data_IF_761507060845
#
_entry.id   IF_761507060845
#
_cell.length_a   1.000
_cell.length_b   1.000
_cell.length_c   1.000
_cell.angle_alpha   90.00
_cell.angle_beta   90.00
_cell.angle_gamma   90.00
#
_symmetry.space_group_name_H-M   'P 1'
#
loop_
_entity.id
_entity.type
_entity.pdbx_description
1 polymer ?
#
# COMPACT_ATOMS: atom_id res chain seq x y z
N UNK A 1 25.54 -5.59 0.61
CA UNK A 1 24.89 -6.42 0.02
C UNK A 1 25.04 -6.70 -1.74
N UNK A 2 25.23 -7.63 -2.32
CA UNK A 2 24.69 -7.81 -3.85
C UNK A 2 23.31 -8.20 -3.65
N UNK A 3 22.30 -7.44 -4.58
CA UNK A 3 21.30 -7.38 -5.24
C UNK A 3 21.49 -7.96 -5.94
N UNK A 4 20.88 -9.95 -6.01
CA UNK A 4 20.78 -10.50 -7.13
C UNK A 4 19.25 -10.83 -7.51
N UNK A 5 18.43 -10.34 -8.65
CA UNK A 5 17.47 -10.44 -9.29
C UNK A 5 17.64 -11.71 -10.74
N UNK A 6 17.07 -12.73 -10.41
CA UNK A 6 16.56 -13.65 -11.26
C UNK A 6 16.61 -13.06 -12.36
N UNK A 7 16.91 -13.89 -13.77
CA UNK A 7 16.16 -13.28 -15.21
C UNK A 7 14.87 -13.63 -15.65
N UNK A 8 14.66 -15.12 -15.15
CA UNK A 8 13.21 -15.31 -15.02
C UNK A 8 12.38 -14.50 -14.17
N UNK A 9 12.68 -14.14 -13.53
CA UNK A 9 11.71 -12.94 -12.25
C UNK A 9 11.40 -11.30 -12.93
N UNK A 10 12.38 -11.25 -13.89
CA UNK A 10 12.34 -10.00 -14.70
C UNK A 10 11.70 -10.46 -15.75
N UNK A 11 11.30 -11.41 -16.40
CA UNK A 11 10.81 -11.71 -17.77
C UNK A 11 9.49 -12.17 -17.36
N UNK A 12 9.24 -12.53 -16.25
CA UNK A 12 7.73 -12.78 -15.33
C UNK A 12 7.25 -11.56 -15.02
N UNK A 13 7.63 -10.81 -14.64
CA UNK A 13 7.24 -9.58 -13.83
C UNK A 13 6.14 -8.50 -14.60
N UNK A 14 5.13 -7.92 -14.24
CA UNK A 14 4.17 -7.87 -14.93
C UNK A 14 4.82 -5.92 -15.91
N UNK A 15 5.25 -5.31 -15.31
CA UNK A 15 6.13 -4.14 -15.68
C UNK A 15 7.49 -4.02 -15.47
N UNK A 16 8.02 -4.69 -14.61
CA UNK A 16 9.59 -4.62 -14.16
C UNK A 16 9.46 -4.82 -12.44
N UNK A 17 10.46 -5.25 -12.07
CA UNK A 17 11.02 -5.54 -10.68
C UNK A 17 11.20 -4.26 -9.72
N UNK A 18 10.70 -4.08 -8.81
CA UNK A 18 10.67 -2.81 -8.08
C UNK A 18 11.88 -3.71 -6.30
N UNK A 19 11.96 -2.59 -6.38
CA UNK A 19 13.70 -3.30 -5.15
C UNK A 19 13.95 -2.10 -4.37
N UNK A 20 13.93 -2.70 -3.07
CA UNK A 20 14.33 -1.20 -2.09
C UNK A 20 15.68 -1.54 -1.70
N UNK A 21 16.49 -0.24 -1.82
CA UNK A 21 17.64 -0.33 -1.67
C UNK A 21 18.18 0.38 0.18
N UNK A 22 18.82 -0.02 0.25
CA UNK A 22 19.42 0.45 1.49
C UNK A 22 20.73 1.13 1.46
N UNK A 23 20.62 2.42 1.65
CA UNK A 23 22.14 3.05 1.73
C UNK A 23 22.21 3.26 3.37
N UNK A 24 23.60 3.10 3.74
CA UNK A 24 23.93 2.88 5.32
C UNK A 24 24.36 4.12 5.81
N UNK A 25 24.58 4.96 4.75
CA UNK A 25 25.36 6.49 5.16
C UNK A 25 24.34 7.63 4.89
N UNK A 26 22.59 7.38 4.69
CA UNK A 26 21.92 8.86 4.44
C UNK A 26 20.60 7.67 4.84
N UNK A 27 19.97 9.63 5.65
CA UNK A 27 18.80 9.27 6.02
C UNK A 27 17.45 9.03 5.07
N UNK A 28 17.99 8.56 3.91
CA UNK A 28 16.72 8.00 2.70
C UNK A 28 16.86 6.96 1.97
N UNK A 29 16.07 6.31 1.75
CA UNK A 29 16.22 4.67 0.77
C UNK A 29 16.00 5.48 -0.98
N UNK A 30 16.38 4.13 -1.39
CA UNK A 30 16.09 3.98 -2.95
C UNK A 30 14.83 3.29 -3.31
N UNK A 31 13.98 3.16 -4.20
CA UNK A 31 13.36 2.73 -4.49
C UNK A 31 13.60 2.05 -6.46
N UNK A 32 14.65 1.05 -6.47
CA UNK A 32 15.06 0.92 -8.03
C UNK A 32 13.79 0.26 -8.89
N UNK A 33 13.31 0.46 -10.03
CA UNK A 33 12.36 0.14 -10.52
C UNK A 33 13.36 -0.37 -11.85
N UNK A 34 13.23 -1.66 -11.52
CA UNK A 34 14.38 -2.61 -13.21
C UNK A 34 12.97 -2.79 -13.94
N UNK A 35 13.59 -2.07 -15.24
CA UNK A 35 12.24 -2.88 -16.46
C UNK A 35 12.68 -4.24 -17.27
N UNK A 36 11.93 -4.40 -17.92
CA UNK A 36 12.74 -5.83 -18.60
C UNK A 36 13.45 -5.55 -19.89
N UNK A 37 13.62 -4.63 -19.50
CA UNK A 37 14.96 -4.00 -20.76
C UNK A 37 16.02 -3.54 -20.11
N UNK A 38 16.29 -3.69 -18.69
CA UNK A 38 17.52 -3.49 -18.05
C UNK A 38 17.94 -2.34 -17.86
N UNK A 39 16.70 -1.53 -18.13
CA UNK A 39 16.80 0.49 -17.20
C UNK A 39 16.32 0.10 -15.87
N UNK A 40 17.58 0.95 -15.42
CA UNK A 40 16.96 1.19 -13.51
C UNK A 40 16.46 2.81 -13.52
N UNK A 41 15.38 2.95 -13.15
CA UNK A 41 14.92 4.02 -12.55
C UNK A 41 14.86 4.11 -10.99
N UNK A 42 15.17 5.16 -10.37
CA UNK A 42 15.51 5.27 -8.98
C UNK A 42 14.90 6.41 -8.12
N UNK A 43 13.69 6.26 -7.30
CA UNK A 43 13.21 6.97 -6.27
C UNK A 43 13.90 7.18 -5.20
N UNK A 44 13.96 8.59 -4.40
CA UNK A 44 13.93 8.82 -3.54
C UNK A 44 12.90 8.81 -2.59
N UNK A 45 12.91 8.05 -1.41
CA UNK A 45 12.01 7.76 -0.41
C UNK A 45 12.43 8.41 1.21
N UNK A 46 11.72 9.10 1.96
CA UNK A 46 12.30 9.46 3.29
C UNK A 46 12.78 8.04 4.29
N UNK A 47 13.24 7.94 4.28
CA UNK A 47 13.63 6.47 5.59
C UNK A 47 12.84 6.18 6.92
N UNK A 48 12.10 5.46 6.96
CA UNK A 48 11.26 5.40 8.85
C UNK A 48 12.08 4.61 9.51
N UNK A 49 13.19 4.02 9.01
CA UNK A 49 13.67 2.90 9.89
C UNK A 49 14.86 2.42 9.40
N UNK A 50 15.94 2.22 10.13
CA UNK A 50 17.29 1.12 9.70
C UNK A 50 16.94 -0.35 9.19
N UNK A 51 17.55 -1.07 8.09
CA UNK A 51 17.61 -2.40 7.57
C UNK A 51 18.42 -2.98 8.82
N UNK A 52 17.43 -4.11 8.62
CA UNK A 52 18.03 -5.50 9.60
C UNK A 52 18.19 -6.62 8.98
N UNK A 53 19.33 -7.08 9.02
CA UNK A 53 19.87 -8.45 7.96
C UNK A 53 19.33 -9.49 8.24
N UNK A 54 18.51 -9.72 9.87
CA UNK A 54 17.74 -10.71 10.39
C UNK A 54 16.36 -10.01 10.87
N UNK A 55 15.57 -10.74 10.72
CA UNK A 55 14.29 -10.75 11.37
C UNK A 55 14.25 -11.88 13.30
N UNK A 56 14.25 -11.16 14.10
CA UNK A 56 14.19 -11.93 15.50
C UNK A 56 12.55 -12.73 15.38
N UNK A 57 12.19 -13.52 15.08
CA UNK A 57 11.44 -14.40 15.11
C UNK A 57 10.11 -14.29 16.35
N UNK A 58 10.88 -14.29 17.46
CA UNK A 58 10.11 -14.15 18.83
C UNK A 58 9.81 -12.75 19.18
N UNK A 59 9.86 -11.64 18.53
CA UNK A 59 9.71 -10.33 18.76
C UNK A 59 8.75 -9.63 17.69
N UNK A 60 7.92 -10.08 17.09
CA UNK A 60 6.99 -9.87 15.50
C UNK A 60 6.39 -8.20 16.42
N UNK A 61 7.05 -7.09 15.43
CA UNK A 61 6.81 -5.80 15.42
C UNK A 61 6.40 -5.36 14.47
N UNK A 62 5.93 -3.73 14.32
CA UNK A 62 5.55 -2.89 12.92
C UNK A 62 6.85 -3.03 12.72
N UNK A 63 8.19 -2.00 13.71
CA UNK A 63 9.49 -1.77 13.40
C UNK A 63 10.13 -3.02 12.91
N UNK A 64 9.85 -4.23 13.70
CA UNK A 64 11.12 -5.25 12.74
C UNK A 64 10.27 -5.76 11.98
N UNK A 65 9.33 -5.84 11.45
CA UNK A 65 9.23 -6.26 10.01
C UNK A 65 9.38 -4.85 8.86
N UNK A 66 8.67 -4.14 9.24
CA UNK A 66 9.77 -3.02 8.19
C UNK A 66 10.98 -3.16 8.05
N UNK A 67 11.52 -2.92 9.16
CA UNK A 67 13.34 -2.81 9.07
C UNK A 67 14.40 -4.05 8.30
N UNK A 68 12.86 -5.69 8.61
CA UNK A 68 13.65 -6.76 8.07
C UNK A 68 12.95 -6.83 6.45
N UNK A 69 11.87 -5.86 6.21
CA UNK A 69 11.42 -6.55 4.76
C UNK A 69 12.26 -5.10 3.65
N UNK A 70 11.90 -4.09 4.53
CA UNK A 70 11.77 -2.56 3.88
C UNK A 70 10.81 -2.22 3.94
N UNK A 71 10.48 -0.71 3.69
CA UNK A 71 9.29 0.13 4.01
C UNK A 71 8.29 -0.03 2.94
N UNK A 72 8.77 -0.32 1.77
CA UNK A 72 8.44 -0.32 0.48
C UNK A 72 7.49 -1.18 0.22
N UNK A 73 7.92 -2.85 0.73
CA UNK A 73 7.71 -3.91 0.41
C UNK A 73 6.72 -4.10 1.47
N UNK A 74 6.78 -3.66 2.85
CA UNK A 74 5.80 -3.85 3.85
C UNK A 74 4.79 -2.58 3.57
N UNK A 75 5.20 -1.95 3.05
CA UNK A 75 3.54 -0.74 2.72
C UNK A 75 2.83 -1.24 1.49
N UNK A 76 3.51 -2.27 0.85
CA UNK A 76 3.05 -3.26 -0.47
C UNK A 76 1.96 -4.28 0.27
N UNK A 77 2.45 -5.07 1.27
CA UNK A 77 2.23 -6.23 1.64
C UNK A 77 0.54 -5.03 2.46
N UNK A 78 0.84 -4.11 3.40
CA UNK A 78 0.03 -4.03 4.04
C UNK A 78 -1.00 -3.11 3.33
N UNK A 79 -1.18 -2.58 2.21
CA UNK A 79 -1.47 -2.28 0.82
C UNK A 79 -2.35 -3.26 0.39
N UNK A 80 -1.92 -4.36 -0.20
CA UNK A 80 -2.45 -5.28 -0.38
C UNK A 80 -3.48 -6.28 0.22
N UNK A 81 -3.29 -6.55 1.64
CA UNK A 81 -4.37 -6.92 2.76
C UNK A 81 -5.78 -5.93 2.68
N UNK A 82 -5.09 -4.61 2.54
CA UNK A 82 -6.01 -3.68 3.19
C UNK A 82 -7.29 -3.68 2.44
N UNK A 83 -6.47 -3.89 1.13
CA UNK A 83 -7.41 -3.78 -0.56
C UNK A 83 -8.25 -4.92 -0.71
N UNK A 84 -7.44 -6.04 0.01
CA UNK A 84 -8.26 -7.34 0.03
C UNK A 84 -7.57 -8.24 -1.13
N UNK A 85 -6.44 -7.62 -1.95
CA UNK A 85 -5.81 -8.09 -3.15
C UNK A 85 -4.95 -9.16 -2.31
N UNK A 86 -4.82 -10.26 -3.24
CA UNK A 86 -3.86 -11.44 -2.61
C UNK A 86 -2.60 -11.33 -2.85
N UNK A 87 -1.79 -11.74 -1.86
CA UNK A 87 -0.33 -11.63 -1.73
C UNK A 87 0.08 -12.76 -1.76
N UNK A 88 1.45 -13.04 -2.47
CA UNK A 88 2.46 -14.20 -2.43
C UNK A 88 3.18 -14.41 -2.35
N UNK A 89 4.20 -14.85 -1.55
CA UNK A 89 5.97 -14.84 -1.46
C UNK A 89 6.30 -16.09 -1.99
N UNK A 90 7.36 -15.89 -2.83
CA UNK A 90 8.22 -17.01 -3.56
C UNK A 90 8.89 -17.44 -2.56
N UNK A 91 9.48 -18.70 -1.71
CA UNK A 91 9.91 -19.90 -1.09
C UNK A 91 10.32 -18.93 0.16
N UNK A 92 9.60 -18.72 1.05
CA UNK A 92 9.32 -18.17 2.17
C UNK A 92 8.16 -18.15 3.23
N UNK A 93 7.67 -19.87 3.37
CA UNK A 93 6.45 -20.42 4.16
C UNK A 93 6.50 -20.19 6.08
N UNK A 94 7.76 -20.08 6.05
CA UNK A 94 8.07 -19.36 7.68
C UNK A 94 7.57 -18.50 7.96
N UNK A 95 8.11 -17.25 6.95
CA UNK A 95 7.85 -15.86 7.45
C UNK A 95 6.25 -15.71 7.13
N UNK A 96 5.67 -15.97 5.88
CA UNK A 96 4.28 -16.07 5.92
C UNK A 96 3.32 -16.63 7.34
N UNK A 97 4.01 -17.47 7.62
CA UNK A 97 3.09 -18.00 9.24
C UNK A 97 3.51 -16.91 10.26
N UNK A 98 4.43 -15.86 10.27
CA UNK A 98 4.88 -15.35 10.78
C UNK A 98 4.01 -13.94 10.69
N UNK A 99 4.19 -13.49 9.55
CA UNK A 99 3.55 -11.95 8.81
C UNK A 99 2.04 -12.34 8.93
N UNK A 100 1.33 -13.41 8.82
CA UNK A 100 -0.34 -13.43 9.07
C UNK A 100 -0.44 -13.74 10.74
N UNK A 101 0.32 -14.40 11.54
CA UNK A 101 0.33 -14.20 13.03
C UNK A 101 0.00 -12.82 13.06
N UNK A 102 1.30 -12.02 12.77
CA UNK A 102 1.38 -10.35 12.90
C UNK A 102 0.31 -9.62 12.35
N UNK A 103 -0.61 -9.63 11.43
CA UNK A 103 -1.20 -9.13 10.75
C UNK A 103 -2.70 -9.58 10.83
N UNK A 104 -2.97 -10.90 11.46
CA UNK A 104 -4.24 -11.24 12.54
C UNK A 104 -4.79 -10.00 13.80
N UNK A 105 -3.74 -9.74 14.13
CA UNK A 105 -3.87 -8.01 15.12
C UNK A 105 -4.33 -7.13 14.97
N UNK A 106 -3.71 -6.85 13.45
CA UNK A 106 -5.04 -5.81 12.90
C UNK A 106 -5.63 -5.67 11.93
N UNK A 107 -6.28 -6.81 11.39
CA UNK A 107 -7.02 -7.11 10.07
C UNK A 107 -7.86 -8.15 11.00
N UNK A 108 -8.39 -8.15 11.82
CA UNK A 108 -9.44 -9.67 12.84
C UNK A 108 -10.24 -10.06 11.59
N UNK A 109 -10.54 -9.13 10.39
CA UNK A 109 -11.94 -9.51 9.84
C UNK A 109 -11.27 -10.50 8.37
N UNK A 110 -10.22 -10.51 8.32
CA UNK A 110 -9.02 -10.91 6.82
C UNK A 110 -9.13 -12.89 7.10
N UNK A 111 -9.72 -13.27 6.07
CA UNK A 111 -9.26 -14.53 6.22
C UNK A 111 -7.99 -15.20 5.24
N UNK A 112 -7.00 -14.99 6.29
CA UNK A 112 -5.42 -15.02 5.45
C UNK A 112 -5.03 -16.51 4.73
N UNK A 113 -5.38 -17.40 5.24
CA UNK A 113 -5.31 -18.35 5.04
C UNK A 113 -5.60 -18.48 2.74
N UNK A 114 -6.38 -17.69 2.73
CA UNK A 114 -6.68 -17.44 1.62
C UNK A 114 -6.26 -15.80 0.57
N UNK A 115 -5.97 -15.33 1.23
CA UNK A 115 -5.22 -13.99 0.96
C UNK A 115 -3.84 -13.61 0.94
N UNK A 116 -3.33 -14.54 1.63
CA UNK A 116 -1.88 -14.74 1.81
C UNK A 116 -1.41 -16.02 1.87
N UNK A 117 -0.24 -16.58 1.35
CA UNK A 117 0.17 -17.35 0.65
C UNK A 117 1.35 -17.50 0.34
N UNK A 118 2.25 -18.95 0.14
CA UNK A 118 3.48 -18.98 -0.32
C UNK A 118 3.15 -19.61 -1.19
N UNK A 119 4.46 -20.10 -2.75
CA UNK A 119 4.20 -21.06 -3.47
C UNK A 119 5.83 -21.19 -3.89
N UNK A 120 6.16 -22.29 -3.97
CA UNK A 120 7.95 -22.68 -4.73
C UNK A 120 8.33 -21.57 -6.19
N UNK A 121 9.26 -21.63 -6.43
CA UNK A 121 9.44 -21.06 -7.68
C UNK A 121 9.31 -21.66 -8.44
N UNK A 122 9.07 -23.05 -8.90
CA UNK A 122 8.76 -23.55 -10.24
C UNK A 122 7.52 -23.49 -10.49
N UNK A 123 6.62 -23.43 -9.56
CA UNK A 123 5.07 -23.49 -9.71
C UNK A 123 5.11 -21.69 -10.17
N UNK A 124 5.48 -20.70 -9.25
CA UNK A 124 5.41 -19.60 -9.65
C UNK A 124 5.72 -19.34 -11.82
N UNK A 125 7.00 -19.71 -11.91
CA UNK A 125 7.31 -20.03 -13.58
C UNK A 125 6.38 -20.54 -14.45
N UNK A 126 5.76 -21.69 -13.75
CA UNK A 126 4.51 -22.64 -15.02
C UNK A 126 3.73 -21.55 -14.70
N UNK A 127 3.48 -21.30 -13.77
CA UNK A 127 1.38 -20.52 -13.50
C UNK A 127 1.53 -19.10 -13.23
N UNK A 128 2.23 -18.15 -13.66
CA UNK A 128 2.49 -16.60 -13.94
C UNK A 128 1.23 -16.34 -13.89
N UNK A 129 0.45 -16.72 -15.11
CA UNK A 129 -0.69 -16.03 -15.56
C UNK A 129 -1.43 -16.18 -14.12
N UNK A 130 -1.63 -16.80 -13.76
CA UNK A 130 -2.63 -17.18 -12.52
C UNK A 130 -2.70 -15.72 -12.16
N UNK A 131 -1.48 -15.48 -11.58
CA UNK A 131 -0.78 -14.81 -10.32
C UNK A 131 -0.73 -13.08 -10.77
N UNK A 132 -1.51 -12.71 -12.22
CA UNK A 132 -1.09 -11.28 -12.62
C UNK A 132 -1.98 -10.52 -11.84
N UNK A 133 -2.82 -10.64 -11.37
CA UNK A 133 -3.79 -9.79 -10.36
C UNK A 133 -3.58 -9.89 -8.46
N UNK A 134 -2.32 -10.30 -8.58
CA UNK A 134 -2.01 -10.40 -7.02
C UNK A 134 -0.20 -9.34 -7.03
N UNK A 135 -0.19 -9.28 -5.40
CA UNK A 135 1.15 -8.92 -5.25
C UNK A 135 2.22 -10.12 -5.06
N UNK A 136 3.31 -10.02 -5.71
CA UNK A 136 4.11 -11.22 -6.28
C UNK A 136 5.27 -10.59 -4.78
N UNK A 137 5.76 -10.95 -3.97
CA UNK A 137 6.88 -10.70 -3.65
C UNK A 137 7.80 -11.75 -3.58
N UNK A 138 9.44 -11.67 -4.02
CA UNK A 138 10.31 -12.64 -3.76
C UNK A 138 11.19 -13.02 -2.86
N UNK A 139 11.73 -14.21 -2.61
CA UNK A 139 12.75 -14.33 -1.38
C UNK A 139 13.55 -13.66 -0.81
N UNK A 140 14.05 -11.97 -1.53
CA UNK A 140 14.87 -10.96 -1.55
C UNK A 140 13.69 -9.99 -1.39
N UNK A 141 13.07 -9.59 -0.69
CA UNK A 141 12.26 -8.77 -0.70
C UNK A 141 11.83 -8.17 -2.14
N UNK A 142 12.24 -8.56 -3.19
CA UNK A 142 12.02 -7.50 -4.39
C UNK A 142 10.33 -8.17 -4.49
N UNK A 143 9.63 -6.78 -5.04
CA UNK A 143 8.26 -7.36 -5.85
C UNK A 143 8.29 -6.91 -7.15
N UNK A 144 8.10 -8.59 -7.66
CA UNK A 144 7.86 -9.05 -8.96
C UNK A 144 6.77 -8.30 -9.58
N UNK A 145 5.50 -8.44 -9.22
CA UNK A 145 3.98 -8.14 -9.51
C UNK A 145 3.74 -7.14 -8.82
N UNK A 146 2.81 -6.32 -9.21
CA UNK A 146 1.78 -5.09 -8.92
C UNK A 146 0.73 -5.45 -8.83
N UNK A 147 -0.38 -5.82 -8.00
CA UNK A 147 -1.88 -5.58 -8.54
C UNK A 147 -2.44 -3.94 -8.81
N UNK A 148 -1.94 -2.73 -8.70
CA UNK A 148 -2.37 -1.75 -8.71
C UNK A 148 -1.48 -1.02 -10.04
N UNK A 149 -2.00 0.37 -10.40
CA UNK A 149 -1.34 0.75 -10.96
C UNK A 149 -0.32 1.54 -11.00
N UNK A 150 0.72 1.41 -11.36
CA UNK A 150 2.23 2.53 -11.06
C UNK A 150 2.04 3.80 -10.70
N UNK A 151 0.80 4.55 -11.65
CA UNK A 151 0.48 5.86 -11.32
C UNK A 151 -0.34 6.32 -10.18
N UNK A 152 -0.85 5.29 -9.77
CA UNK A 152 -1.54 6.05 -8.46
C UNK A 152 -1.10 5.74 -7.46
N UNK A 153 0.44 5.18 -7.34
CA UNK A 153 0.56 4.59 -5.65
C UNK A 153 1.20 5.77 -5.08
N UNK A 154 1.00 6.75 -4.16
CA UNK A 154 1.56 7.83 -3.48
C UNK A 154 1.03 6.75 -1.90
N UNK A 155 1.84 5.77 -1.24
CA UNK A 155 2.10 5.10 0.20
C UNK A 155 1.98 6.17 0.88
N UNK A 156 1.74 7.37 0.53
CA UNK A 156 1.70 8.72 1.50
C UNK A 156 0.83 8.22 2.56
N UNK A 157 -0.45 7.66 2.64
CA UNK A 157 -1.03 7.04 3.55
C UNK A 157 -0.42 6.07 4.41
N UNK A 158 0.16 5.12 4.05
CA UNK A 158 0.89 4.05 4.44
C UNK A 158 2.51 4.72 5.57
N UNK A 159 2.73 5.60 4.66
CA UNK A 159 3.87 6.58 4.79
C UNK A 159 3.24 7.21 6.08
N UNK A 160 2.62 8.22 6.55
CA UNK A 160 2.28 8.92 7.34
C UNK A 160 1.57 8.73 8.84
N UNK A 161 0.68 7.11 7.91
CA UNK A 161 0.47 6.02 9.21
C UNK A 161 1.55 5.63 10.04
N UNK A 162 2.73 4.77 9.44
CA UNK A 162 3.50 4.10 10.48
C UNK A 162 4.33 5.35 10.99
N UNK A 163 4.98 6.72 10.23
CA UNK A 163 5.53 7.69 10.64
C UNK A 163 4.95 8.33 12.01
N UNK A 164 3.94 7.98 12.14
CA UNK A 164 2.89 8.58 13.65
C UNK A 164 2.98 7.48 14.19
N UNK A 165 2.84 5.93 14.26
CA UNK A 165 2.44 5.06 15.26
C UNK A 165 3.65 4.64 15.67
N UNK A 166 4.68 4.81 14.91
CA UNK A 166 6.42 4.21 15.30
C UNK A 166 6.73 5.13 16.54
N UNK A 167 6.27 6.42 16.62
CA UNK A 167 7.13 7.82 17.62
C UNK A 167 5.99 6.42 18.92
N UNK A 168 5.03 5.88 18.81
CA UNK A 168 4.86 5.31 20.44
C UNK A 168 5.80 3.74 20.42
N UNK A 169 6.56 4.67 21.67
CA UNK A 169 7.30 2.84 22.27
C UNK A 169 6.62 1.74 22.28
N UNK A 170 5.16 1.81 22.65
CA UNK A 170 4.70 0.21 23.34
C UNK A 170 4.02 -0.25 21.77
N UNK A 171 4.32 -1.73 21.26
CA UNK A 171 4.10 -2.15 20.53
C UNK A 171 2.57 -2.70 20.40
N UNK A 172 1.99 -2.76 21.46
CA UNK A 172 0.33 -3.13 21.56
C UNK A 172 -0.59 -1.91 21.32
N UNK A 173 -0.08 -0.44 21.58
CA UNK A 173 -0.40 0.48 21.21
C UNK A 173 -0.51 1.10 20.01
N UNK A 174 0.80 0.54 19.34
CA UNK A 174 1.32 0.83 17.66
C UNK A 174 -0.07 -0.17 16.77
N UNK A 175 -0.09 -1.27 17.26
CA UNK A 175 -1.20 -2.29 16.97
C UNK A 175 -2.59 -1.43 17.28
N UNK A 176 -2.65 -1.38 18.03
CA UNK A 176 -4.26 -0.19 18.22
C UNK A 176 -4.16 0.80 17.62
N UNK A 177 -3.30 1.59 17.04
CA UNK A 177 -3.36 3.30 16.56
C UNK A 177 -3.61 2.47 14.68
N UNK A 178 -3.05 1.76 13.93
CA UNK A 178 -2.50 0.94 13.28
C UNK A 178 -4.16 0.69 12.55
N UNK A 179 -5.34 -0.47 13.86
CA UNK A 179 -6.19 -0.86 13.50
C UNK A 179 -7.14 0.33 13.79
N UNK A 180 -7.03 1.36 14.68
CA UNK A 180 -7.79 2.32 14.80
C UNK A 180 -8.26 3.15 13.48
N UNK A 181 -7.53 3.24 12.92
CA UNK A 181 -7.16 3.77 11.30
C UNK A 181 -7.44 3.64 10.28
N UNK A 182 -7.62 1.69 10.37
CA UNK A 182 -8.52 1.48 9.56
C UNK A 182 -9.76 1.68 9.54
N UNK A 183 -10.45 1.23 11.13
CA UNK A 183 -11.74 1.29 10.96
C UNK A 183 -12.27 2.51 10.70
N UNK A 184 -11.14 3.71 11.24
CA UNK A 184 -11.58 5.00 10.66
C UNK A 184 -11.89 5.45 9.23
N UNK A 185 -10.77 4.77 8.46
CA UNK A 185 -11.46 4.89 7.05
C UNK A 185 -12.68 4.12 6.67
N UNK A 186 -12.82 3.27 7.44
CA UNK A 186 -14.29 2.57 6.77
C UNK A 186 -15.02 2.93 6.86
N UNK A 187 -15.20 3.27 8.25
CA UNK A 187 -16.23 4.20 8.54
C UNK A 187 -16.53 5.64 7.84
N UNK A 188 -15.21 6.08 7.92
CA UNK A 188 -15.44 7.78 6.75
C UNK A 188 -16.03 7.19 5.20
N UNK A 189 -15.78 6.29 4.98
CA UNK A 189 -16.08 5.36 3.25
C UNK A 189 -17.35 5.33 3.84
N UNK A 190 -18.04 4.36 4.47
CA UNK A 190 -19.56 4.54 4.63
C UNK A 190 -20.55 5.76 4.66
N UNK A 191 -19.56 6.78 5.52
CA UNK A 191 -20.25 8.07 5.54
C UNK A 191 -20.42 8.83 4.41
N UNK A 192 -19.45 8.68 3.70
CA UNK A 192 -19.26 9.39 2.47
C UNK A 192 -20.19 8.54 1.50
N UNK A 193 -20.17 7.37 1.21
CA UNK A 193 -21.45 7.07 0.85
C UNK A 193 -23.34 7.18 0.69
N UNK A 194 -23.11 7.46 2.03
CA UNK A 194 -24.76 8.10 2.44
C UNK A 194 -24.78 9.48 2.02
N UNK A 195 -23.75 10.05 2.42
CA UNK A 195 -23.80 11.83 1.78
C UNK A 195 -23.59 11.74 0.21
N UNK A 196 -23.20 10.81 -0.47
CA UNK A 196 -22.88 10.82 -2.12
C UNK A 196 -24.67 10.38 -2.79
N UNK A 197 -24.96 9.56 -1.69
CA UNK A 197 -26.08 8.89 -2.33
C UNK A 197 -27.35 10.02 -3.04
N UNK A 198 -27.68 11.11 -2.78
CA UNK A 198 -28.75 12.28 -3.04
C UNK A 198 -27.73 12.93 -4.23
N UNK A 199 -26.37 12.59 -4.02
CA UNK A 199 -25.77 13.93 -4.99
C UNK A 199 -25.29 13.02 -6.13
N UNK A 200 -25.51 13.33 -7.36
CA UNK A 200 -25.16 13.23 -8.59
C UNK A 200 -23.41 13.68 -8.98
N UNK A 201 -22.85 14.74 -8.63
CA UNK A 201 -21.47 14.96 -8.47
C UNK A 201 -20.65 15.94 -7.63
N UNK A 202 -20.34 15.87 -7.06
CA UNK A 202 -19.37 16.53 -5.70
C UNK A 202 -17.77 16.88 -6.45
N UNK A 203 -17.53 18.20 -5.89
CA UNK A 203 -15.62 18.13 -5.93
C UNK A 203 -14.68 17.39 -4.92
N UNK A 204 -13.66 17.42 -4.63
CA UNK A 204 -13.44 17.29 -3.81
C UNK A 204 -12.84 17.62 -2.44
N UNK A 205 -12.50 19.37 -3.25
CA UNK A 205 -12.88 20.49 -2.18
C UNK A 205 -14.70 20.69 -1.42
N UNK A 206 -15.45 20.39 -2.15
CA UNK A 206 -16.60 20.68 -1.41
C UNK A 206 -17.25 19.57 -0.45
N UNK A 207 -16.94 18.06 -1.20
CA UNK A 207 -16.44 16.97 -0.17
C UNK A 207 -16.00 16.90 1.48
N UNK A 208 -14.97 17.21 0.93
CA UNK A 208 -13.84 18.00 2.36
C UNK A 208 -14.49 18.92 3.45
N UNK A 209 -15.46 20.23 2.77
CA UNK A 209 -15.92 20.77 3.15
C UNK A 209 -17.26 20.91 4.08
N UNK A 210 -17.90 19.73 3.44
CA UNK A 210 -19.42 19.12 3.89
C UNK A 210 -18.89 18.19 5.18
N UNK A 211 -18.24 17.33 4.76
CA UNK A 211 -17.83 16.34 5.99
C UNK A 211 -16.80 17.04 6.90
N UNK A 212 -16.23 18.18 7.28
CA UNK A 212 -16.15 19.26 8.43
C UNK A 212 -17.29 19.50 8.88
N UNK A 213 -18.00 20.40 8.00
CA UNK A 213 -19.44 21.17 8.58
C UNK A 213 -20.08 20.27 8.96
N UNK A 214 -20.59 19.13 8.69
CA UNK A 214 -21.93 18.29 8.83
C UNK A 214 -21.40 17.34 10.02
N UNK A 215 -20.27 16.75 9.87
CA UNK A 215 -20.38 15.64 10.59
C UNK A 215 -18.63 15.82 11.46
N UNK A 216 -18.14 17.32 11.43
CA UNK A 216 -17.17 17.27 12.32
C UNK A 216 -15.44 16.79 11.79
N UNK A 217 -15.90 15.65 10.39
CA UNK A 217 -14.84 14.35 10.47
C UNK A 217 -13.90 15.44 8.93
N UNK A 218 -13.04 15.59 9.41
CA UNK A 218 -11.30 15.94 8.97
C UNK A 218 -11.07 14.97 7.89
N UNK A 219 -10.77 15.37 6.42
CA UNK A 219 -10.39 14.06 5.47
C UNK A 219 -9.13 14.87 5.01
N UNK A 220 -7.89 13.87 4.51
CA UNK A 220 -7.10 14.80 4.13
C UNK A 220 -7.38 14.25 2.48
N UNK A 221 -6.74 15.40 1.59
CA UNK A 221 -6.47 14.85 0.24
C UNK A 221 -6.37 13.66 -0.46
N UNK A 222 -5.03 13.47 0.21
CA UNK A 222 -4.39 12.05 0.23
C UNK A 222 -5.58 10.54 0.41
N UNK A 223 -6.18 10.71 1.66
CA UNK A 223 -7.31 10.04 1.89
C UNK A 223 -8.73 9.50 0.89
N UNK A 224 -8.71 10.49 -0.46
CA UNK A 224 -9.96 10.55 -1.44
C UNK A 224 -9.60 9.01 -1.94
N UNK A 225 -8.23 8.88 -2.92
CA UNK A 225 -8.00 8.00 -3.73
C UNK A 225 -8.20 6.72 -2.88
N UNK A 226 -7.75 6.77 -1.56
CA UNK A 226 -8.23 5.29 -0.88
C UNK A 226 -9.94 5.03 -0.56
N UNK A 227 -10.70 6.04 0.31
CA UNK A 227 -11.98 5.93 -0.10
C UNK A 227 -12.80 5.46 -1.36
N UNK A 228 -12.09 6.03 -2.77
CA UNK A 228 -12.90 5.68 -3.84
C UNK A 228 -12.77 4.35 -3.64
N UNK A 229 -11.84 4.02 -3.51
CA UNK A 229 -10.90 2.09 -3.58
C UNK A 229 -11.77 1.22 -3.09
N UNK A 230 -11.68 2.07 -1.40
CA UNK A 230 -12.32 1.55 -0.17
C UNK A 230 -13.91 1.03 -0.67
N UNK A 231 -15.02 2.24 -1.08
CA UNK A 231 -15.97 2.21 -1.62
C UNK A 231 -16.59 0.60 -3.16
N UNK A 232 -15.45 1.05 -3.95
CA UNK A 232 -15.71 -0.68 -4.68
C UNK A 232 -15.41 -2.06 -4.30
N UNK A 233 -14.52 -1.69 -3.28
CA UNK A 233 -14.04 -3.28 -2.80
C UNK A 233 -15.12 -3.67 -1.57
N UNK A 234 -15.25 -2.77 -0.56
CA UNK A 234 -16.33 -3.44 0.58
C UNK A 234 -17.72 -2.97 0.21
N UNK A 235 -17.83 -2.25 -0.56
CA UNK A 235 -19.57 -1.81 -0.45
C UNK A 235 -20.04 -1.93 -2.14
N UNK A 236 -19.62 -2.56 -2.79
CA UNK A 236 -19.44 -2.14 -4.28
C UNK A 236 -19.88 -1.39 -5.86
N UNK A 237 -19.60 -0.33 -4.60
CA UNK A 237 -19.61 0.87 -5.83
C UNK A 237 -18.86 1.82 -6.08
N UNK A 238 -18.44 2.22 -7.36
CA UNK A 238 -17.72 3.02 -7.75
C UNK A 238 -17.72 4.77 -7.69
N UNK A 239 -17.21 5.52 -6.65
CA UNK A 239 -17.52 6.82 -6.55
C UNK A 239 -16.62 7.61 -7.53
N UNK A 240 -15.74 6.95 -8.34
CA UNK A 240 -14.60 7.88 -9.00
C UNK A 240 -15.23 8.61 -9.92
N UNK A 241 -16.50 8.43 -10.57
CA UNK A 241 -16.85 9.34 -11.40
C UNK A 241 -18.10 10.44 -10.66
N UNK A 242 -18.17 10.34 -9.37
CA UNK A 242 -19.13 11.37 -8.53
C UNK A 242 -18.17 12.55 -7.69
N UNK A 243 -17.29 11.80 -7.34
CA UNK A 243 -16.20 12.82 -6.41
C UNK A 243 -15.10 13.13 -8.17
N UNK A 244 -15.32 14.41 -8.42
CA UNK A 244 -14.39 14.92 -9.29
C UNK A 244 -13.19 15.48 -8.78
N UNK A 245 -11.87 15.26 -8.87
CA UNK A 245 -10.64 16.25 -8.70
C UNK A 245 -11.40 17.79 -9.08
N UNK A 246 -10.85 18.42 -7.79
CA UNK A 246 -10.84 19.93 -8.44
C UNK A 246 -9.65 20.69 -8.93
N UNK A 247 -9.80 20.92 -10.40
CA UNK A 247 -9.21 21.07 -11.20
C UNK A 247 -8.63 22.95 -11.22
N UNK A 248 -7.68 22.85 -9.77
CA UNK A 248 -7.13 24.15 -9.34
C UNK A 248 -6.19 24.59 -10.66
N UNK A 249 -6.50 24.78 -12.00
CA UNK A 249 -6.23 25.71 -12.60
C UNK A 249 -6.61 25.41 -14.40
N UNK A 250 -7.91 26.04 -14.25
CA UNK A 250 -8.52 26.73 -15.75
C UNK A 250 -9.29 27.54 -15.77
N UNK A 251 -10.08 28.32 -14.62
CA UNK A 251 -10.66 29.40 -14.74
C UNK A 251 -10.13 30.85 -14.14
N UNK A 252 -8.82 31.07 -14.71
CA UNK A 252 -7.80 32.74 -14.83
C UNK A 252 -8.20 33.03 -15.85
N UNK A 253 -7.86 32.18 -17.00
CA UNK A 253 -8.04 32.54 -18.43
C UNK A 253 -9.28 32.80 -19.11
N UNK A 254 -10.06 32.54 -19.05
CA UNK A 254 -11.74 32.44 -19.63
C UNK A 254 -12.47 33.66 -19.28
N UNK A 255 -12.52 34.51 -17.84
CA UNK A 255 -13.10 35.68 -17.36
C UNK A 255 -12.44 36.98 -17.89
N UNK A 256 -11.10 36.98 -18.06
CA UNK A 256 -10.59 38.28 -18.81
C UNK A 256 -10.81 38.21 -20.32
N UNK A 257 -11.56 37.26 -21.09
CA UNK A 257 -11.77 38.00 -22.43
C UNK A 257 -13.37 37.81 -22.95
N UNK A 258 -13.96 38.32 -21.82
CA UNK A 258 -15.83 38.56 -21.92
C UNK A 258 -15.67 39.69 -21.20
#
# INVERSE_FOLDING_TARGET
MKYFIPKFMLEKSKNGIRVQLFPEECNHTFIAFIDKKLKIKTKVAEKLLDFKDSLDLREISIENLISFFGQDVFFNIFHAIFFRFYTVFIGREEIINIMTQFLRKIFTQLEYGRHIFAIDQEEFERNTKKYKDFLIIDFNSNIVIEPYDEEEEIFDFEFKLFKKVLQNPDQNVQILDTYSEFERLILLTDTILKELEPIKQISEDDLMKELDEKFQMKINRYEIPIIKKLSEIYYGTDISKKVTRTVVGQMSSWFEKI
#
